data_IF_661637405287
#
_entry.id   IF_661637405287
#
_cell.length_a   1.000
_cell.length_b   1.000
_cell.length_c   1.000
_cell.angle_alpha   90.00
_cell.angle_beta   90.00
_cell.angle_gamma   90.00
#
_symmetry.space_group_name_H-M   'P 1'
#
loop_
_entity.id
_entity.type
_entity.pdbx_description
1 polymer ?
#
# COMPACT_ATOMS: atom_id res chain seq x y z
N UNK A 1 3.39 -5.07 9.00
CA UNK A 1 4.74 -3.46 9.37
C UNK A 1 5.56 -4.29 9.10
N UNK A 2 6.64 -3.89 8.36
CA UNK A 2 8.08 -4.29 8.30
C UNK A 2 9.13 -3.15 8.72
N UNK A 3 9.25 -3.39 9.38
CA UNK A 3 10.52 -2.05 10.00
C UNK A 3 12.01 -2.49 9.78
N UNK A 4 12.44 -1.59 9.33
CA UNK A 4 14.19 -1.08 8.68
C UNK A 4 15.36 -0.33 9.64
N UNK A 5 15.75 -0.35 10.11
CA UNK A 5 16.73 0.47 11.12
C UNK A 5 17.36 1.22 9.99
N UNK A 6 17.73 2.59 9.99
CA UNK A 6 18.69 3.54 8.95
C UNK A 6 19.87 3.19 7.91
N UNK A 7 19.97 1.89 8.94
CA UNK A 7 21.69 1.45 8.66
C UNK A 7 21.28 0.11 7.54
N UNK A 8 20.03 -0.67 7.89
CA UNK A 8 19.70 -1.45 7.18
C UNK A 8 19.40 -1.39 5.79
N UNK A 9 18.27 0.31 5.20
CA UNK A 9 17.49 0.54 4.30
C UNK A 9 18.87 1.51 3.47
N UNK A 10 20.11 1.15 3.90
CA UNK A 10 20.92 1.69 3.14
C UNK A 10 21.63 0.10 2.27
N UNK A 11 21.68 -0.59 2.36
CA UNK A 11 21.90 -2.11 2.16
C UNK A 11 20.69 -2.42 1.33
N UNK A 12 19.45 -1.89 1.69
CA UNK A 12 18.00 -2.56 1.06
C UNK A 12 18.21 -2.16 -0.63
N UNK A 13 18.05 -3.39 -1.53
CA UNK A 13 17.92 -3.67 -2.41
C UNK A 13 16.65 -4.32 -2.41
N UNK A 14 16.00 -4.54 -4.06
CA UNK A 14 14.99 -5.06 -4.32
C UNK A 14 14.94 -6.65 -3.97
N UNK A 15 15.99 -7.63 -4.12
CA UNK A 15 16.37 -8.97 -4.57
C UNK A 15 15.80 -9.04 -2.60
N UNK A 16 16.24 -7.90 -1.70
CA UNK A 16 16.05 -8.24 -0.38
C UNK A 16 14.75 -8.12 0.67
N UNK A 17 14.30 -7.00 -0.27
CA UNK A 17 12.64 -6.18 0.06
C UNK A 17 11.74 -6.76 0.04
N UNK A 18 11.86 -7.51 -1.41
CA UNK A 18 10.79 -8.27 -1.70
C UNK A 18 9.89 -9.70 -0.73
N UNK A 19 11.38 -10.06 -0.54
CA UNK A 19 10.79 -11.41 0.33
C UNK A 19 10.58 -10.94 1.48
N UNK A 20 11.09 -9.80 2.32
CA UNK A 20 10.77 -9.43 3.37
C UNK A 20 9.26 -8.81 3.38
N UNK A 21 8.84 -7.98 2.73
CA UNK A 21 7.39 -7.63 2.42
C UNK A 21 6.06 -8.58 2.08
N UNK A 22 7.30 -9.88 1.09
CA UNK A 22 6.40 -10.95 0.95
C UNK A 22 5.77 -12.22 1.99
N UNK A 23 6.62 -11.96 3.00
CA UNK A 23 7.06 -12.71 4.42
C UNK A 23 5.91 -11.90 5.29
N UNK A 24 6.21 -11.07 5.09
CA UNK A 24 5.34 -9.82 6.31
C UNK A 24 3.35 -10.32 5.35
N UNK A 25 3.56 -10.16 4.29
CA UNK A 25 2.45 -10.03 3.87
C UNK A 25 1.34 -11.59 3.61
N UNK A 26 1.97 -12.87 3.92
CA UNK A 26 1.74 -14.17 4.06
C UNK A 26 1.31 -14.17 5.25
N UNK A 27 2.00 -13.54 6.81
CA UNK A 27 1.63 -13.55 7.85
C UNK A 27 0.65 -13.54 8.32
N UNK A 28 0.46 -11.92 7.37
CA UNK A 28 -0.52 -11.43 7.86
C UNK A 28 -1.81 -11.96 7.65
N UNK A 29 -1.81 -12.01 6.29
CA UNK A 29 -2.67 -13.55 5.67
C UNK A 29 -3.03 -14.47 6.56
N UNK A 30 -2.47 -15.07 7.12
CA UNK A 30 -2.22 -16.51 7.73
C UNK A 30 -3.32 -15.98 9.30
N UNK A 31 -2.79 -14.46 9.48
CA UNK A 31 -3.53 -14.37 10.90
C UNK A 31 -4.79 -13.75 11.10
N UNK A 32 -5.27 -12.87 9.49
CA UNK A 32 -6.61 -13.03 9.02
C UNK A 32 -7.71 -14.39 9.33
N UNK A 33 -6.98 -15.42 9.56
CA UNK A 33 -7.75 -16.51 9.65
C UNK A 33 -8.18 -16.52 11.17
N UNK A 34 -7.60 -16.14 12.21
CA UNK A 34 -7.58 -15.86 13.43
C UNK A 34 -8.94 -14.61 13.43
N UNK A 35 -8.72 -13.78 13.12
CA UNK A 35 -9.33 -12.52 13.30
C UNK A 35 -10.65 -12.79 12.59
N UNK A 36 -11.08 -13.61 11.59
CA UNK A 36 -12.28 -14.00 11.13
C UNK A 36 -13.13 -15.05 11.71
N UNK A 37 -12.50 -16.08 12.35
CA UNK A 37 -12.72 -16.55 13.13
C UNK A 37 -13.52 -16.62 14.76
N UNK A 38 -12.90 -15.10 15.12
CA UNK A 38 -13.59 -14.58 16.32
C UNK A 38 -14.42 -13.50 16.20
N UNK A 39 -15.46 -13.54 15.81
CA UNK A 39 -16.34 -12.36 15.46
C UNK A 39 -15.90 -11.19 16.17
N UNK A 40 -16.11 -11.19 17.80
CA UNK A 40 -16.04 -9.92 18.58
C UNK A 40 -15.04 -9.87 19.38
N UNK A 41 -14.05 -10.57 18.85
CA UNK A 41 -12.21 -10.27 19.41
C UNK A 41 -11.73 -10.07 17.98
N UNK A 42 -11.97 -10.33 16.95
CA UNK A 42 -11.00 -10.08 15.47
C UNK A 42 -11.28 -8.74 15.19
N UNK A 43 -12.74 -7.99 15.38
CA UNK A 43 -12.99 -6.78 15.09
C UNK A 43 -11.75 -6.02 15.76
N UNK A 44 -12.17 -6.45 17.13
CA UNK A 44 -11.03 -5.47 17.92
C UNK A 44 -9.08 -6.07 17.99
N UNK A 45 -8.69 -6.99 17.36
CA UNK A 45 -7.51 -7.33 17.00
C UNK A 45 -7.36 -6.13 15.53
N UNK A 46 -7.91 -6.50 14.54
CA UNK A 46 -8.13 -5.23 13.13
C UNK A 46 -7.67 -3.90 13.71
N UNK A 47 -8.64 -3.60 15.07
CA UNK A 47 -9.00 -1.78 15.11
C UNK A 47 -7.46 -1.72 15.56
N UNK A 48 -6.76 -2.52 16.55
CA UNK A 48 -5.94 -2.39 17.60
C UNK A 48 -4.47 -2.23 16.98
N UNK A 49 -4.17 -3.48 15.50
CA UNK A 49 -3.43 -3.31 14.80
C UNK A 49 -3.51 -2.09 14.31
N UNK A 50 -4.16 -1.26 13.59
CA UNK A 50 -4.66 -0.50 12.39
C UNK A 50 -4.38 0.90 13.43
N UNK A 51 -4.64 1.08 14.22
CA UNK A 51 -4.62 2.08 15.29
C UNK A 51 -2.79 1.76 15.86
N UNK A 52 -2.63 0.46 16.26
CA UNK A 52 -0.88 0.49 16.63
C UNK A 52 -0.08 1.26 15.38
N UNK A 53 -0.28 1.05 14.39
CA UNK A 53 0.01 1.18 13.38
C UNK A 53 0.20 2.66 13.18
N UNK A 54 -1.09 3.60 13.40
CA UNK A 54 -1.27 4.67 12.79
C UNK A 54 -0.43 5.53 13.48
N UNK A 55 -0.58 5.08 15.02
CA UNK A 55 0.01 5.63 16.16
C UNK A 55 1.83 6.05 16.03
N UNK A 56 1.86 4.39 15.70
CA UNK A 56 3.70 4.44 15.29
C UNK A 56 4.07 5.24 14.04
N UNK A 57 2.83 5.57 13.28
CA UNK A 57 3.45 6.32 12.27
C UNK A 57 3.17 7.81 12.19
N UNK A 58 2.58 8.48 13.59
CA UNK A 58 3.13 9.72 14.30
C UNK A 58 4.48 10.24 14.83
N UNK A 59 5.16 9.50 14.88
CA UNK A 59 6.41 9.27 15.36
C UNK A 59 7.66 10.16 13.91
N UNK A 60 7.60 11.88 14.49
CA UNK A 60 8.73 12.10 13.41
C UNK A 60 9.48 11.65 13.06
N UNK A 61 10.39 10.47 13.82
CA UNK A 61 11.71 9.92 13.63
C UNK A 61 11.82 8.69 12.72
N UNK A 62 10.11 8.67 12.37
CA UNK A 62 10.26 7.18 11.53
C UNK A 62 9.45 7.83 10.23
N UNK A 63 10.56 7.49 9.31
CA UNK A 63 9.72 7.58 7.92
C UNK A 63 8.82 5.96 7.80
N UNK A 64 7.54 6.21 7.56
CA UNK A 64 6.45 5.63 7.57
C UNK A 64 5.79 5.93 6.23
N UNK A 65 5.90 4.66 4.85
CA UNK A 65 5.18 4.70 3.84
C UNK A 65 4.23 3.58 4.33
N UNK A 66 2.64 3.82 3.24
CA UNK A 66 1.81 3.68 3.18
C UNK A 66 1.50 2.62 2.26
N UNK A 67 0.66 1.38 1.92
CA UNK A 67 0.75 0.59 1.05
C UNK A 67 -0.56 -0.07 0.98
N UNK A 68 -1.36 0.39 -0.04
CA UNK A 68 -2.53 -0.64 -0.01
C UNK A 68 -2.89 -0.79 -1.52
N UNK A 69 -3.30 -2.35 -1.90
CA UNK A 69 -3.16 -2.71 -3.12
C UNK A 69 -5.04 -3.04 -3.25
N UNK A 70 -5.20 -2.49 -3.96
CA UNK A 70 -6.86 -2.26 -4.56
C UNK A 70 -7.43 -3.13 -6.18
N UNK A 71 -6.09 -3.85 -6.56
CA UNK A 71 -5.77 -4.63 -7.91
C UNK A 71 -6.96 -5.58 -8.06
N UNK A 72 -7.07 -5.98 -6.85
CA UNK A 72 -8.29 -7.48 -6.51
C UNK A 72 -9.75 -6.81 -6.50
N UNK A 73 -9.94 -6.06 -6.47
CA UNK A 73 -11.67 -4.85 -6.13
C UNK A 73 -12.16 -5.33 -7.56
N UNK A 74 -11.63 -5.42 -8.95
CA UNK A 74 -11.99 -5.58 -9.99
C UNK A 74 -12.92 -4.48 -10.60
N UNK A 75 -12.56 -3.14 -10.14
CA UNK A 75 -12.67 -2.03 -10.39
C UNK A 75 -13.52 -1.83 -12.26
N UNK A 76 -13.05 -2.00 -12.78
CA UNK A 76 -13.34 -1.87 -14.26
C UNK A 76 -14.06 -3.24 -14.75
N UNK A 77 -14.41 -4.00 -13.91
CA UNK A 77 -15.77 -5.21 -14.43
C UNK A 77 -16.67 -5.16 -13.80
N UNK A 78 -17.20 -4.41 -12.91
CA UNK A 78 -18.29 -3.83 -12.32
C UNK A 78 -19.52 -3.07 -13.27
N UNK A 79 -20.53 -3.57 -13.23
CA UNK A 79 -21.63 -3.56 -14.30
C UNK A 79 -22.24 -2.72 -13.57
N UNK A 80 -23.35 -1.92 -13.46
CA UNK A 80 -24.61 -1.42 -12.21
C UNK A 80 -25.50 -1.42 -13.05
N UNK A 81 -25.77 -1.90 -14.03
CA UNK A 81 -27.03 -1.86 -15.21
C UNK A 81 -26.86 -0.49 -16.26
N UNK A 82 -25.40 0.41 -16.15
CA UNK A 82 -24.74 1.14 -17.10
C UNK A 82 -23.81 1.45 -18.02
N UNK A 83 -23.26 -0.07 -18.24
CA UNK A 83 -22.13 -0.65 -18.79
C UNK A 83 -20.98 -0.42 -17.68
N UNK A 84 -19.64 -1.24 -18.13
CA UNK A 84 -18.13 -0.75 -17.21
C UNK A 84 -17.64 0.32 -17.39
N UNK A 85 -17.46 0.65 -16.01
CA UNK A 85 -16.60 1.74 -16.04
C UNK A 85 -15.41 2.45 -17.46
N UNK A 86 -15.33 3.20 -17.65
CA UNK A 86 -14.39 3.71 -18.66
C UNK A 86 -12.91 4.09 -18.04
N UNK A 87 -12.90 4.63 -16.80
CA UNK A 87 -11.96 4.99 -16.55
C UNK A 87 -12.61 4.54 -14.54
N UNK A 88 -11.11 4.93 -14.01
CA UNK A 88 -11.50 4.80 -11.97
C UNK A 88 -10.48 5.65 -11.82
N UNK A 89 -10.67 6.15 -10.66
CA UNK A 89 -9.72 6.87 -9.84
C UNK A 89 -9.81 7.05 -8.56
N UNK A 90 -8.41 7.28 -7.75
CA UNK A 90 -8.93 7.50 -6.10
C UNK A 90 -9.22 8.80 -5.95
N UNK A 91 -10.38 9.13 -5.28
CA UNK A 91 -10.77 10.50 -4.54
C UNK A 91 -9.36 11.09 -3.30
N UNK A 92 -9.48 12.49 -3.18
CA UNK A 92 -8.42 12.72 -1.97
C UNK A 92 -8.49 11.85 -0.98
N UNK A 93 -7.04 11.87 -0.83
CA UNK A 93 -6.88 11.10 0.28
C UNK A 93 -6.25 11.75 1.86
N UNK A 94 -6.85 11.75 3.35
CA UNK A 94 -6.21 12.43 4.29
C UNK A 94 -5.26 12.28 4.85
N UNK A 95 -4.42 10.34 4.36
CA UNK A 95 -3.18 9.95 4.45
C UNK A 95 -2.35 10.77 3.88
N UNK A 96 -0.92 10.98 4.64
CA UNK A 96 0.36 11.74 4.14
C UNK A 96 0.98 9.92 3.96
N UNK A 97 1.98 10.40 2.66
CA UNK A 97 3.00 8.89 2.37
C UNK A 97 2.57 7.30 2.02
N UNK A 98 1.02 7.67 1.38
CA UNK A 98 0.15 6.74 1.41
C UNK A 98 0.44 6.35 -0.59
N UNK A 99 0.42 4.88 -0.79
CA UNK A 99 0.38 4.94 -2.37
C UNK A 99 -0.51 3.52 -2.28
N UNK A 100 -1.50 3.92 -3.28
CA UNK A 100 -2.41 2.90 -3.82
C UNK A 100 -2.37 2.67 -5.10
N UNK A 101 -2.63 1.18 -5.11
CA UNK A 101 -1.94 0.41 -6.36
C UNK A 101 -3.48 -0.06 -6.90
N UNK A 102 -3.92 0.22 -8.20
CA UNK A 102 -4.90 0.26 -9.34
C UNK A 102 -4.58 -1.44 -10.14
N UNK A 103 -5.76 -1.61 -10.95
CA UNK A 103 -5.19 -2.25 -12.08
C UNK A 103 -5.26 -1.54 -12.79
N UNK A 104 -4.97 -1.36 -14.16
CA UNK A 104 -4.93 -0.76 -15.59
C UNK A 104 -6.62 -0.91 -15.86
N UNK A 105 -7.00 0.01 -17.07
CA UNK A 105 -8.14 -0.66 -17.55
C UNK A 105 -7.96 -2.15 -18.26
N UNK A 106 -6.91 -2.58 -18.73
CA UNK A 106 -6.58 -3.82 -19.69
C UNK A 106 -6.22 -4.75 -18.59
N UNK A 107 -6.19 -4.51 -17.51
CA UNK A 107 -6.08 -5.52 -16.40
C UNK A 107 -4.12 -6.25 -16.87
N UNK A 108 -3.39 -5.38 -17.80
CA UNK A 108 -2.18 -6.00 -17.91
C UNK A 108 -1.13 -5.03 -17.34
N UNK A 109 -1.01 -4.40 -15.93
CA UNK A 109 -0.56 -3.44 -15.24
C UNK A 109 -1.25 -2.92 -14.19
N UNK A 110 0.01 -2.15 -13.20
CA UNK A 110 -0.87 -1.87 -11.67
C UNK A 110 -0.32 -0.28 -12.13
N UNK A 111 -1.42 0.52 -12.41
CA UNK A 111 -1.52 2.00 -12.14
C UNK A 111 -0.86 2.32 -10.39
N UNK A 112 0.04 3.19 -9.68
CA UNK A 112 0.21 3.30 -8.39
C UNK A 112 0.11 5.26 -8.56
N UNK A 113 -1.35 5.04 -7.61
CA UNK A 113 -1.44 6.52 -6.84
C UNK A 113 -0.58 6.86 -5.80
N UNK A 114 0.29 7.87 -6.21
CA UNK A 114 1.24 8.01 -5.20
C UNK A 114 1.28 9.48 -4.61
N UNK A 115 1.10 9.62 -2.86
CA UNK A 115 0.41 10.58 -2.17
C UNK A 115 1.88 10.47 -1.31
N UNK A 116 2.49 11.63 -1.38
CA UNK A 116 3.74 12.12 -0.58
C UNK A 116 3.33 13.82 -0.61
N UNK A 117 4.42 14.16 0.47
CA UNK A 117 4.83 15.78 0.87
C UNK A 117 5.39 16.05 -0.03
N UNK A 118 5.06 17.33 -0.50
CA UNK A 118 5.59 18.56 -2.04
C UNK A 118 7.22 17.99 -2.05
N UNK A 119 7.75 17.75 -1.07
CA UNK A 119 8.78 18.27 -1.05
C UNK A 119 9.96 17.21 -1.32
N UNK A 120 8.83 15.40 -0.83
CA UNK A 120 9.45 14.11 -1.25
C UNK A 120 8.63 13.81 -2.78
N UNK A 121 7.89 14.21 -3.19
CA UNK A 121 7.29 14.21 -4.30
C UNK A 121 8.35 14.98 -5.54
N UNK A 122 9.03 16.05 -5.16
CA UNK A 122 9.92 16.75 -5.68
C UNK A 122 10.93 15.82 -6.25
N UNK A 123 11.47 15.06 -5.50
CA UNK A 123 12.66 14.00 -5.59
C UNK A 123 12.18 12.68 -5.95
N UNK A 124 10.85 12.15 -5.91
CA UNK A 124 10.55 11.15 -6.54
C UNK A 124 9.89 11.19 -7.76
N UNK A 125 9.98 12.29 -8.31
CA UNK A 125 9.63 12.62 -9.77
C UNK A 125 10.88 12.70 -10.85
N UNK A 126 11.53 12.90 -10.00
CA UNK A 126 13.40 13.46 -10.52
C UNK A 126 13.95 11.65 -10.59
N UNK A 127 13.71 10.80 -9.85
CA UNK A 127 14.27 9.47 -9.76
C UNK A 127 14.43 8.88 -11.07
N UNK A 128 16.02 8.24 -11.34
CA UNK A 128 15.90 7.91 -13.02
C UNK A 128 15.64 6.41 -12.78
N UNK A 129 15.84 5.73 -11.45
CA UNK A 129 15.29 4.42 -11.34
C UNK A 129 13.00 4.36 -11.87
N UNK A 130 12.68 5.33 -10.82
CA UNK A 130 11.73 5.45 -10.83
C UNK A 130 10.81 5.46 -12.34
N UNK A 131 11.47 6.43 -12.75
CA UNK A 131 11.26 6.63 -14.45
C UNK A 131 11.23 6.29 -15.51
N UNK A 132 12.14 4.67 -14.99
CA UNK A 132 12.28 3.97 -15.81
C UNK A 132 11.33 2.36 -15.55
N UNK A 133 10.51 3.01 -14.52
CA UNK A 133 8.99 1.71 -14.01
C UNK A 133 8.21 2.55 -14.50
N UNK A 134 7.76 3.94 -14.76
CA UNK A 134 6.70 4.39 -14.98
C UNK A 134 6.80 4.27 -16.54
N UNK A 135 5.07 4.91 -16.77
CA UNK A 135 4.88 4.67 -18.31
C UNK A 135 4.69 6.41 -18.53
#
# INVERSE_FOLDING_TARGET
MVECSSEETKSLDFERLVPLLGNAARKAVSDCVKILSNCQDGHKMLVDAFVGAADKSRDDNLNSIWFTDWSKFGFYDNDFGFGKPIWTSVANNPFKNLIIMLNTKENDGIEAWVHLHEKDMFYFEQDEEIKKLST
#
